data_IF_751580501037
#
_entry.id   IF_751580501037
#
_cell.length_a   1.000
_cell.length_b   1.000
_cell.length_c   1.000
_cell.angle_alpha   90.00
_cell.angle_beta   90.00
_cell.angle_gamma   90.00
#
_symmetry.space_group_name_H-M   'P 1'
#
loop_
_entity.id
_entity.type
_entity.pdbx_description
1 polymer ?
#
# COMPACT_ATOMS: atom_id res chain seq x y z
N UNK A 1 22.62 11.26 -7.17
CA UNK A 1 22.32 10.85 -5.76
C UNK A 1 22.52 11.89 -4.19
N UNK A 2 22.68 13.19 -4.49
CA UNK A 2 23.12 14.04 -3.11
C UNK A 2 21.58 14.77 -3.17
N UNK A 3 20.59 14.41 -3.73
CA UNK A 3 19.17 15.13 -3.63
C UNK A 3 18.32 14.46 -2.37
N UNK A 4 18.51 14.19 -2.02
CA UNK A 4 17.62 12.94 -1.37
C UNK A 4 18.19 12.43 0.12
N UNK A 5 19.50 12.69 0.15
CA UNK A 5 19.84 12.84 1.40
C UNK A 5 19.64 14.15 2.51
N UNK A 6 19.68 15.56 1.74
CA UNK A 6 18.80 16.61 2.50
C UNK A 6 17.47 16.39 3.07
N UNK A 7 17.04 15.21 2.70
CA UNK A 7 15.07 15.11 3.57
C UNK A 7 15.47 14.69 4.19
N UNK A 8 16.67 13.55 4.93
CA UNK A 8 16.31 12.67 6.26
C UNK A 8 17.02 13.52 7.11
N UNK A 9 16.34 13.86 8.31
CA UNK A 9 16.11 14.56 9.76
C UNK A 9 17.51 14.12 10.46
N UNK A 10 18.74 15.16 11.16
CA UNK A 10 20.06 15.41 11.39
C UNK A 10 19.79 14.24 12.94
N UNK A 11 18.35 14.29 13.46
CA UNK A 11 18.44 13.59 14.50
C UNK A 11 18.62 11.85 14.63
N UNK A 12 18.98 11.45 13.27
CA UNK A 12 18.74 10.06 12.69
C UNK A 12 20.14 9.47 12.27
N UNK A 13 21.32 11.11 12.67
CA UNK A 13 22.68 10.33 12.32
C UNK A 13 22.99 10.48 10.42
N UNK A 14 24.45 10.57 10.61
CA UNK A 14 24.88 10.48 9.45
C UNK A 14 24.05 9.00 8.07
N UNK A 15 23.89 9.53 6.76
CA UNK A 15 23.64 8.83 5.61
C UNK A 15 24.50 8.19 5.92
N UNK A 16 24.32 6.70 5.61
CA UNK A 16 25.75 5.34 4.86
C UNK A 16 25.10 4.90 3.89
N UNK A 17 23.69 4.43 3.54
CA UNK A 17 23.09 4.30 2.38
C UNK A 17 21.58 4.42 2.41
N UNK A 18 21.56 4.68 0.53
CA UNK A 18 20.39 4.86 0.23
C UNK A 18 20.06 3.59 -0.39
N UNK A 19 18.77 3.59 -0.67
CA UNK A 19 18.32 2.04 -1.51
C UNK A 19 16.90 3.09 -1.94
N UNK A 20 17.05 2.89 -3.69
CA UNK A 20 15.94 3.30 -4.42
C UNK A 20 14.55 2.07 -4.67
N UNK A 21 13.90 1.98 -4.71
CA UNK A 21 12.56 0.70 -5.40
C UNK A 21 12.66 1.03 -6.63
N UNK A 22 12.20 0.30 -7.35
CA UNK A 22 12.19 -0.27 -8.90
C UNK A 22 11.35 0.67 -9.45
N UNK A 23 12.05 1.88 -10.18
CA UNK A 23 10.87 2.99 -10.80
C UNK A 23 10.06 2.83 -11.67
N UNK A 24 10.20 1.08 -12.31
CA UNK A 24 8.92 1.29 -13.50
C UNK A 24 7.92 0.45 -12.58
N UNK A 25 7.90 0.18 -11.07
CA UNK A 25 6.78 -0.26 -10.44
C UNK A 25 5.64 0.67 -10.31
N UNK A 26 6.21 1.85 -9.96
CA UNK A 26 5.51 3.11 -9.56
C UNK A 26 4.55 3.98 -10.83
N UNK A 27 5.35 3.69 -11.84
CA UNK A 27 4.79 4.24 -13.29
C UNK A 27 3.20 3.74 -13.69
N UNK A 28 3.66 1.60 -13.52
CA UNK A 28 2.31 1.37 -13.98
C UNK A 28 1.30 0.93 -13.23
N UNK A 29 1.41 1.31 -11.82
CA UNK A 29 -0.13 2.14 -10.84
C UNK A 29 -0.53 2.83 -11.13
N UNK A 30 0.47 4.00 -11.25
CA UNK A 30 -0.26 5.13 -11.76
C UNK A 30 -0.73 5.15 -13.14
N UNK A 31 0.21 4.65 -14.18
CA UNK A 31 -0.64 4.61 -15.31
C UNK A 31 -2.32 3.55 -15.33
N UNK A 32 -2.42 2.50 -14.47
CA UNK A 32 -3.14 2.02 -13.86
C UNK A 32 -4.63 2.54 -13.64
N UNK A 33 -4.03 3.53 -12.36
CA UNK A 33 -5.31 4.20 -11.82
C UNK A 33 -6.10 5.55 -12.21
N UNK A 34 -5.13 5.79 -13.22
CA UNK A 34 -5.49 7.23 -14.10
C UNK A 34 -6.76 7.10 -14.59
N UNK A 35 -7.02 6.33 -15.31
CA UNK A 35 -8.64 6.11 -16.57
C UNK A 35 -9.90 6.04 -15.19
N UNK A 36 -9.42 5.26 -14.32
CA UNK A 36 -10.57 4.69 -13.39
C UNK A 36 -11.11 6.58 -12.75
N UNK A 37 -9.82 7.28 -12.16
CA UNK A 37 -10.00 8.58 -11.68
C UNK A 37 -10.89 9.31 -12.51
N UNK A 38 -9.69 9.21 -13.65
CA UNK A 38 -10.70 10.64 -14.49
C UNK A 38 -11.89 10.41 -14.84
N UNK A 39 -12.48 9.10 -15.22
CA UNK A 39 -13.86 8.57 -15.49
C UNK A 39 -15.07 9.04 -14.28
N UNK A 40 -14.30 8.48 -13.01
CA UNK A 40 -15.10 9.04 -11.78
C UNK A 40 -14.85 10.46 -11.85
N UNK A 41 -14.02 11.65 -11.84
CA UNK A 41 -14.50 12.76 -12.16
C UNK A 41 -15.34 13.47 -13.39
N UNK A 42 -15.09 12.61 -14.35
CA UNK A 42 -15.72 12.96 -15.35
C UNK A 42 -17.86 12.64 -15.19
N UNK A 43 -17.72 12.06 -14.43
CA UNK A 43 -19.15 11.80 -13.58
C UNK A 43 -19.71 11.99 -13.20
N UNK A 44 -18.55 12.81 -12.24
CA UNK A 44 -19.34 13.86 -10.40
C UNK A 44 -19.55 15.18 -11.38
N UNK A 45 -18.37 15.16 -12.04
CA UNK A 45 -18.53 16.56 -13.03
C UNK A 45 -19.76 16.71 -13.17
N UNK A 46 -20.45 15.73 -14.28
CA UNK A 46 -21.73 15.88 -15.45
C UNK A 46 -22.58 16.07 -14.40
N UNK A 47 -22.85 15.11 -13.51
CA UNK A 47 -23.89 15.22 -12.31
C UNK A 47 -23.82 16.80 -11.75
N UNK A 48 -23.07 17.58 -11.34
CA UNK A 48 -22.71 18.44 -10.79
C UNK A 48 -23.11 19.76 -11.87
N UNK A 49 -22.64 19.94 -13.00
CA UNK A 49 -23.41 20.59 -14.29
C UNK A 49 -24.80 20.44 -14.36
N UNK A 50 -25.55 19.17 -14.24
CA UNK A 50 -26.90 18.60 -14.15
C UNK A 50 -27.67 19.04 -13.20
N UNK A 51 -27.08 19.01 -12.04
CA UNK A 51 -27.91 19.41 -10.60
C UNK A 51 -27.12 19.75 -9.96
N UNK A 52 -26.68 21.28 -9.46
CA UNK A 52 -25.96 21.99 -8.58
C UNK A 52 -26.66 22.10 -7.54
N UNK A 53 -26.32 21.16 -6.85
CA UNK A 53 -27.23 20.87 -5.46
C UNK A 53 -25.54 20.98 -4.59
N UNK A 54 -25.84 21.40 -3.28
CA UNK A 54 -25.13 21.19 -1.91
C UNK A 54 -24.00 20.10 -1.85
N UNK A 55 -24.75 18.99 -1.89
CA UNK A 55 -24.41 17.58 -1.86
C UNK A 55 -23.28 17.43 -2.88
N UNK A 56 -23.76 17.18 -4.11
CA UNK A 56 -23.08 16.98 -4.95
C UNK A 56 -21.93 17.88 -4.98
N UNK A 57 -21.89 18.95 -4.49
CA UNK A 57 -20.32 20.25 -4.36
C UNK A 57 -19.45 18.88 -3.40
N UNK A 58 -19.93 18.79 -2.32
CA UNK A 58 -19.05 18.46 -1.16
C UNK A 58 -18.41 16.80 -1.85
N UNK A 59 -19.15 16.30 -2.57
CA UNK A 59 -18.86 14.86 -3.08
C UNK A 59 -18.25 15.45 -4.21
N UNK A 60 -17.81 16.08 -4.72
CA UNK A 60 -16.71 16.65 -6.01
C UNK A 60 -15.63 16.97 -5.11
N UNK A 61 -15.89 17.94 -4.31
CA UNK A 61 -14.41 18.33 -3.26
C UNK A 61 -13.95 16.92 -2.38
N UNK A 62 -14.45 16.03 -2.32
CA UNK A 62 -13.85 14.76 -1.46
C UNK A 62 -13.35 14.28 -2.57
N UNK A 63 -13.79 13.85 -3.51
CA UNK A 63 -13.59 12.73 -4.29
C UNK A 63 -12.02 13.47 -4.93
N UNK A 64 -12.29 14.68 -5.46
CA UNK A 64 -10.89 15.72 -6.18
C UNK A 64 -9.67 15.46 -4.65
N UNK A 65 -10.03 15.74 -3.31
CA UNK A 65 -9.12 15.69 -2.67
C UNK A 65 -8.47 14.12 -2.64
N UNK A 66 -9.46 13.25 -2.22
CA UNK A 66 -8.99 11.54 -2.39
C UNK A 66 -8.33 11.20 -3.52
N UNK A 67 -8.37 11.93 -4.65
CA UNK A 67 -7.60 11.58 -6.00
C UNK A 67 -6.27 11.94 -5.90
N UNK A 68 -6.36 13.69 -5.58
CA UNK A 68 -4.91 14.15 -5.80
C UNK A 68 -4.27 13.58 -4.42
N UNK A 69 -4.48 12.93 -3.13
CA UNK A 69 -3.96 12.19 -2.25
C UNK A 69 -3.94 11.50 -2.90
N UNK A 70 -4.18 10.20 -3.08
CA UNK A 70 -3.85 8.80 -4.30
C UNK A 70 -2.62 9.27 -4.90
N UNK A 71 -2.76 10.39 -6.53
CA UNK A 71 -1.71 10.77 -6.98
C UNK A 71 -0.72 11.15 -6.12
N UNK A 72 -0.36 11.99 -4.85
CA UNK A 72 0.55 12.55 -3.93
C UNK A 72 1.09 11.29 -3.55
N UNK A 73 0.31 10.06 -3.17
CA UNK A 73 0.82 8.92 -2.19
C UNK A 73 1.89 7.90 -3.75
N UNK A 74 1.10 8.21 -4.50
CA UNK A 74 1.68 7.07 -6.05
C UNK A 74 3.24 7.79 -6.54
N UNK A 75 3.13 9.10 -6.25
CA UNK A 75 4.51 10.16 -6.64
C UNK A 75 5.88 10.09 -5.80
N UNK A 76 5.19 10.21 -4.64
CA UNK A 76 6.60 9.92 -3.34
C UNK A 76 7.25 8.78 -3.31
N UNK A 77 8.51 8.92 -3.80
CA UNK A 77 9.59 7.46 -3.81
C UNK A 77 9.64 6.68 -2.49
N UNK A 78 8.80 5.64 -2.24
CA UNK A 78 9.26 4.86 -0.72
C UNK A 78 10.97 4.54 -0.54
N UNK A 79 11.70 5.51 -0.20
CA UNK A 79 12.83 5.33 -0.16
C UNK A 79 13.74 4.41 0.95
N UNK A 80 13.93 3.53 1.32
CA UNK A 80 14.97 3.09 2.66
C UNK A 80 16.07 3.71 2.64
N UNK A 81 16.77 4.69 3.71
CA UNK A 81 17.63 4.85 4.20
C UNK A 81 18.36 3.81 5.61
N UNK A 82 20.01 4.12 5.20
CA UNK A 82 20.05 3.46 6.40
C UNK A 82 21.19 4.36 6.90
N UNK A 83 21.07 4.82 8.05
CA UNK A 83 21.92 5.73 9.01
C UNK A 83 23.37 4.86 9.65
N UNK A 84 23.51 5.77 10.42
CA UNK A 84 24.76 4.73 11.22
C UNK A 84 23.80 4.25 12.48
N UNK A 85 22.96 5.15 12.86
CA UNK A 85 22.09 4.09 14.00
C UNK A 85 20.62 3.82 13.93
N UNK A 86 20.16 4.39 12.50
CA UNK A 86 19.18 3.98 12.64
C UNK A 86 18.90 3.64 11.16
N UNK A 87 17.33 2.52 10.53
CA UNK A 87 16.79 2.57 8.89
C UNK A 87 15.62 3.23 9.20
N UNK A 88 15.65 3.97 7.95
CA UNK A 88 14.47 5.18 7.71
C UNK A 88 13.70 4.34 6.99
N UNK A 89 12.26 4.07 6.33
CA UNK A 89 11.36 4.38 5.09
C UNK A 89 10.52 5.03 5.48
N UNK A 90 10.61 5.69 3.80
CA UNK A 90 9.71 7.25 3.78
C UNK A 90 8.38 6.35 3.86
N UNK A 91 7.80 7.07 4.61
CA UNK A 91 6.53 7.18 4.63
C UNK A 91 5.77 8.33 3.65
N UNK A 92 4.06 8.42 3.90
CA UNK A 92 3.69 9.85 3.18
C UNK A 92 3.54 10.59 3.39
N UNK A 93 4.00 11.63 4.69
CA UNK A 93 4.13 12.40 6.00
C UNK A 93 5.27 12.63 6.38
N UNK A 94 6.14 10.89 6.86
CA UNK A 94 6.69 11.07 8.13
C UNK A 94 8.12 9.70 7.54
N UNK A 95 8.76 9.58 8.50
CA UNK A 95 10.16 8.54 8.23
C UNK A 95 9.22 7.68 9.23
N UNK A 96 9.14 6.05 9.03
CA UNK A 96 9.06 4.99 9.64
C UNK A 96 10.78 4.70 10.22
N UNK A 97 11.31 5.32 11.37
CA UNK A 97 12.22 5.36 11.96
C UNK A 97 12.58 3.71 12.71
N UNK A 98 13.13 3.18 12.70
CA UNK A 98 14.04 1.62 13.58
C UNK A 98 15.27 1.80 13.57
N UNK A 99 15.82 1.83 15.30
CA UNK A 99 16.80 1.65 15.20
C UNK A 99 17.22 0.47 15.08
N UNK A 100 18.83 0.29 14.95
CA UNK A 100 19.06 -0.84 13.66
C UNK A 100 20.18 -1.56 15.60
N UNK A 101 20.17 -1.60 16.47
CA UNK A 101 20.29 -2.04 17.71
C UNK A 101 19.05 -2.97 18.11
N UNK A 102 17.99 -2.06 17.54
CA UNK A 102 16.24 -3.21 18.02
C UNK A 102 16.40 -4.33 16.95
N UNK A 103 16.99 -3.88 15.61
CA UNK A 103 17.15 -5.45 14.80
C UNK A 103 17.81 -6.79 15.25
N UNK A 104 17.36 -7.35 15.30
CA UNK A 104 18.20 -8.81 15.68
C UNK A 104 18.51 -9.62 14.66
N UNK A 105 17.27 -9.48 13.45
CA UNK A 105 17.32 -10.46 11.81
C UNK A 105 16.21 -9.90 11.21
N UNK A 106 16.47 -10.23 9.88
CA UNK A 106 16.09 -10.08 8.87
C UNK A 106 15.36 -11.50 8.78
N UNK A 107 13.67 -11.41 8.30
CA UNK A 107 13.13 -12.90 7.39
C UNK A 107 13.19 -12.13 6.08
N UNK A 108 13.76 -12.83 4.95
CA UNK A 108 13.54 -12.28 3.36
C UNK A 108 12.94 -13.75 2.70
N UNK A 109 11.76 -13.49 2.20
CA UNK A 109 11.09 -14.31 1.67
C UNK A 109 10.92 -13.95 -0.11
N UNK A 110 11.84 -14.52 -0.70
CA UNK A 110 11.82 -14.37 -2.38
C UNK A 110 11.09 -14.29 -3.10
N UNK A 111 9.64 -15.52 -2.73
CA UNK A 111 8.57 -15.65 -3.36
C UNK A 111 7.45 -15.99 -1.91
N UNK A 112 6.73 -15.12 -1.37
CA UNK A 112 5.88 -14.88 -1.06
C UNK A 112 4.20 -15.02 -1.76
N UNK A 113 3.81 -16.14 -1.41
CA UNK A 113 2.98 -16.73 -2.11
C UNK A 113 1.53 -16.33 -1.62
N UNK A 114 0.21 -15.84 -1.75
CA UNK A 114 -0.99 -15.70 -0.59
C UNK A 114 -1.64 -17.33 -0.78
N UNK A 115 -2.34 -17.36 0.33
CA UNK A 115 -2.97 -18.27 1.17
C UNK A 115 -3.69 -19.35 -0.33
N UNK A 116 -2.97 -20.49 -0.61
CA UNK A 116 -3.61 -21.40 -1.83
C UNK A 116 -4.89 -21.80 -0.81
N UNK A 117 -6.33 -21.79 -1.70
CA UNK A 117 -7.37 -22.70 -1.54
C UNK A 117 -6.90 -24.32 -1.53
N UNK A 118 -6.75 -24.62 -0.10
CA UNK A 118 -6.28 -26.22 -0.50
C UNK A 118 -7.29 -26.86 -1.57
N UNK A 119 -6.15 -27.47 -2.88
CA UNK A 119 -6.97 -28.38 -4.04
C UNK A 119 -7.29 -27.76 -5.01
N UNK A 120 -7.16 -26.63 -5.55
CA UNK A 120 -7.05 -25.99 -6.45
C UNK A 120 -6.23 -25.47 -7.00
N UNK A 121 -5.30 -26.19 -8.22
CA UNK A 121 -4.78 -25.80 -8.97
C UNK A 121 -5.03 -24.23 -9.75
N UNK A 122 -3.97 -23.62 -9.59
CA UNK A 122 -4.45 -22.25 -10.23
C UNK A 122 -4.15 -22.31 -11.96
N UNK A 123 -4.61 -21.92 -12.54
CA UNK A 123 -4.69 -21.42 -14.20
C UNK A 123 -4.99 -20.71 -14.61
N UNK A 124 -4.28 -20.42 -15.55
CA UNK A 124 -4.65 -19.02 -16.31
C UNK A 124 -4.07 -17.69 -15.64
N UNK A 125 -5.41 -16.98 -15.84
CA UNK A 125 -4.62 -15.50 -14.91
C UNK A 125 -4.56 -15.47 -13.38
N UNK A 126 -5.27 -16.78 -12.65
CA UNK A 126 -5.48 -16.72 -11.48
C UNK A 126 -3.70 -17.12 -11.16
N UNK A 127 -3.19 -17.66 -11.58
CA UNK A 127 -1.63 -18.47 -11.47
C UNK A 127 -0.47 -17.22 -11.91
N UNK A 128 -0.89 -16.01 -12.90
CA UNK A 128 -0.21 -14.93 -12.95
C UNK A 128 -0.30 -14.18 -11.53
N UNK A 129 -1.40 -13.91 -11.53
CA UNK A 129 -1.74 -13.10 -10.23
C UNK A 129 -0.88 -13.93 -8.37
N UNK A 130 -1.10 -14.94 -9.07
CA UNK A 130 -0.26 -16.05 -7.41
C UNK A 130 1.20 -16.42 -7.73
N UNK A 131 1.94 -15.91 -8.75
CA UNK A 131 3.24 -15.81 -9.08
C UNK A 131 3.81 -15.97 -7.50
N UNK A 132 3.69 -14.95 -6.24
CA UNK A 132 4.03 -14.45 -5.27
C UNK A 132 4.69 -13.21 -5.36
N UNK A 133 4.83 -12.84 -4.41
CA UNK A 133 5.86 -11.45 -4.69
C UNK A 133 7.21 -11.22 -3.55
N UNK A 134 8.54 -10.94 -3.61
CA UNK A 134 9.45 -10.92 -2.74
C UNK A 134 9.29 -10.40 -1.13
N UNK A 135 9.52 -10.42 -0.41
CA UNK A 135 8.83 -9.45 1.15
C UNK A 135 9.82 -9.50 1.84
N UNK A 136 10.58 -8.43 2.71
CA UNK A 136 11.31 -8.60 3.44
C UNK A 136 10.62 -7.99 5.30
N UNK A 137 11.08 -8.57 6.11
CA UNK A 137 10.90 -8.11 7.65
C UNK A 137 11.87 -8.13 8.54
N UNK A 138 11.83 -6.91 9.23
CA UNK A 138 12.93 -6.60 10.00
C UNK A 138 12.45 -7.67 11.59
N UNK A 139 12.86 -7.90 12.15
CA UNK A 139 12.35 -8.02 13.45
C UNK A 139 13.47 -7.62 15.02
N UNK A 140 12.34 -8.04 15.67
CA UNK A 140 13.39 -7.45 16.71
C UNK A 140 13.76 -8.94 17.64
N UNK A 141 14.33 -8.93 18.98
CA UNK A 141 14.50 -10.13 19.74
C UNK A 141 13.47 -10.88 19.74
N UNK A 142 12.07 -10.30 20.56
CA UNK A 142 11.20 -10.58 20.60
C UNK A 142 10.33 -11.41 19.39
N UNK A 143 10.60 -11.32 18.06
CA UNK A 143 10.10 -11.96 17.13
C UNK A 143 9.23 -11.23 16.39
N UNK A 144 9.02 -9.46 16.96
CA UNK A 144 7.82 -8.33 16.50
C UNK A 144 8.51 -8.03 15.33
N UNK A 145 7.63 -7.66 14.54
CA UNK A 145 8.06 -6.83 13.70
C UNK A 145 8.28 -5.53 13.45
N UNK A 146 9.17 -4.83 13.47
CA UNK A 146 9.70 -3.77 12.78
C UNK A 146 9.05 -2.81 12.04
N UNK A 147 9.96 -3.69 10.92
CA UNK A 147 8.68 -2.60 9.37
C UNK A 147 9.12 -4.08 8.65
N UNK A 148 8.78 -3.85 7.39
CA UNK A 148 8.28 -4.06 6.54
C UNK A 148 8.36 -3.53 5.18
N UNK A 149 9.10 -4.06 4.20
CA UNK A 149 9.15 -4.03 2.79
C UNK A 149 8.35 -4.56 1.63
N UNK A 150 7.94 -4.13 0.89
CA UNK A 150 6.91 -4.88 -0.35
C UNK A 150 7.53 -5.11 -1.72
N UNK A 151 7.70 -6.76 -1.90
CA UNK A 151 8.27 -6.62 -3.13
C UNK A 151 7.37 -6.43 -4.35
N UNK A 152 6.17 -5.31 -4.33
CA UNK A 152 5.22 -4.82 -5.17
C UNK A 152 6.16 -3.95 -5.76
N UNK A 153 7.14 -3.30 -4.77
CA UNK A 153 7.29 -1.44 -4.89
C UNK A 153 9.22 -2.22 -4.90
N UNK A 154 9.63 -3.27 -4.57
CA UNK A 154 10.76 -3.61 -4.32
C UNK A 154 11.26 -4.74 -5.11
N UNK A 155 12.43 -5.12 -5.64
CA UNK A 155 12.81 -6.27 -6.37
C UNK A 155 13.71 -7.38 -5.49
N UNK A 156 14.03 -7.85 -5.82
CA UNK A 156 13.97 -9.45 -4.78
C UNK A 156 15.75 -9.21 -4.63
N UNK A 157 16.36 -8.77 -5.33
CA UNK A 157 18.03 -8.29 -5.38
C UNK A 157 17.79 -7.16 -4.27
N UNK A 158 16.99 -5.86 -4.55
CA UNK A 158 17.24 -4.84 -3.72
C UNK A 158 16.80 -4.83 -1.55
N UNK A 159 16.01 -5.89 -2.24
CA UNK A 159 15.38 -6.38 -0.49
C UNK A 159 16.36 -7.21 0.03
N UNK A 160 17.05 -8.09 -0.73
CA UNK A 160 18.31 -9.08 -0.26
C UNK A 160 19.81 -8.06 0.13
N UNK A 161 19.80 -7.19 -0.34
CA UNK A 161 20.46 -5.88 -0.36
C UNK A 161 21.02 -5.19 1.19
N UNK A 162 19.03 -4.90 1.45
CA UNK A 162 18.91 -4.23 2.47
C UNK A 162 18.76 -5.21 3.23
N UNK A 163 18.56 -6.29 3.21
CA UNK A 163 18.38 -7.30 4.55
C UNK A 163 19.63 -8.08 5.21
N UNK A 164 20.71 -7.74 4.04
CA UNK A 164 22.13 -7.94 4.87
C UNK A 164 23.08 -6.57 5.47
N UNK A 165 22.27 -5.49 4.85
CA UNK A 165 22.92 -4.13 5.85
C UNK A 165 22.48 -3.84 6.85
N UNK A 166 20.69 -4.54 7.35
CA UNK A 166 20.59 -3.67 8.47
C UNK A 166 20.54 -4.64 9.64
N UNK A 167 21.16 -6.41 9.16
CA UNK A 167 20.85 -6.99 10.24
C UNK A 167 22.08 -8.09 10.15
N UNK A 168 22.71 -8.70 11.12
CA UNK A 168 23.85 -9.47 11.11
C UNK A 168 23.08 -10.76 11.04
N UNK A 169 21.93 -11.30 11.00
CA UNK A 169 21.08 -12.66 10.79
C UNK A 169 20.23 -12.31 9.65
N UNK A 170 20.55 -13.18 8.85
CA UNK A 170 19.06 -13.42 7.66
C UNK A 170 18.69 -14.46 7.56
N UNK A 171 17.65 -14.85 7.73
CA UNK A 171 16.46 -15.74 7.34
C UNK A 171 16.34 -16.24 5.88
N UNK A 172 15.92 -16.87 4.98
CA UNK A 172 15.74 -16.87 3.49
C UNK A 172 15.04 -17.83 3.67
N UNK A 173 13.37 -17.27 2.48
CA UNK A 173 12.68 -18.28 2.44
C UNK A 173 12.94 -18.20 1.03
N UNK A 174 12.90 -19.39 0.19
CA UNK A 174 13.10 -19.30 -1.50
C UNK A 174 11.32 -19.33 -1.96
N UNK A 175 10.50 -19.93 -1.07
CA UNK A 175 9.16 -19.79 -1.36
C UNK A 175 8.01 -20.43 0.09
N UNK A 176 7.34 -19.29 0.10
CA UNK A 176 6.99 -19.49 1.41
C UNK A 176 5.48 -18.94 1.19
N UNK A 177 3.97 -19.27 1.89
CA UNK A 177 3.10 -19.18 1.58
C UNK A 177 3.05 -18.33 3.01
N UNK A 178 1.71 -17.56 2.72
CA UNK A 178 1.83 -16.50 3.79
C UNK A 178 1.19 -16.83 5.15
N UNK A 179 -0.08 -18.59 5.31
CA UNK A 179 0.17 -19.04 5.87
C UNK A 179 0.64 -20.03 7.08
N UNK A 180 1.92 -20.07 5.72
CA UNK A 180 3.14 -21.40 6.78
C UNK A 180 4.05 -19.83 7.81
N UNK A 181 4.12 -19.00 6.83
CA UNK A 181 4.65 -17.91 7.48
C UNK A 181 4.32 -17.05 8.67
N UNK A 182 2.94 -17.24 8.69
CA UNK A 182 2.39 -16.67 10.01
C UNK A 182 2.43 -18.10 11.28
N UNK A 183 2.28 -19.10 10.45
CA UNK A 183 2.96 -20.34 11.40
C UNK A 183 4.08 -19.87 12.29
N UNK A 184 5.02 -19.90 11.13
CA UNK A 184 6.26 -19.78 11.94
C UNK A 184 6.90 -18.84 12.38
N UNK A 185 6.05 -17.16 12.11
CA UNK A 185 6.54 -16.07 12.38
C UNK A 185 5.57 -15.43 12.88
N UNK A 186 4.99 -15.94 13.88
CA UNK A 186 3.16 -15.06 14.74
C UNK A 186 3.74 -13.80 14.20
N UNK A 187 2.60 -12.59 13.77
CA UNK A 187 2.32 -11.50 13.64
C UNK A 187 3.10 -10.62 12.50
N UNK A 188 3.79 -11.63 11.66
CA UNK A 188 5.00 -10.83 10.18
C UNK A 188 3.62 -10.64 9.68
N UNK A 189 2.82 -11.37 8.91
CA UNK A 189 2.00 -11.15 8.12
C UNK A 189 0.73 -10.62 8.38
N UNK A 190 0.12 -9.23 8.08
CA UNK A 190 -1.02 -8.50 7.86
C UNK A 190 -2.29 -9.46 8.21
N UNK A 191 -3.21 -8.81 9.09
CA UNK A 191 -4.65 -9.84 8.83
C UNK A 191 -5.25 -9.91 6.99
N UNK A 192 -4.94 -8.73 6.27
CA UNK A 192 -5.47 -8.71 4.83
C UNK A 192 -4.94 -9.22 4.02
N UNK A 193 -3.66 -9.98 4.35
CA UNK A 193 -3.02 -11.29 3.95
C UNK A 193 -3.41 -12.34 3.83
N UNK A 194 -3.38 -12.56 4.81
CA UNK A 194 -4.41 -13.51 5.57
C UNK A 194 -6.04 -13.83 5.12
N UNK A 195 -6.74 -12.89 4.63
CA UNK A 195 -8.02 -12.60 4.46
C UNK A 195 -8.02 -11.85 3.31
N UNK A 196 -7.40 -12.01 1.80
CA UNK A 196 -7.29 -11.35 0.52
C UNK A 196 -8.80 -11.45 0.48
N UNK A 197 -10.35 -11.98 0.88
CA UNK A 197 -11.41 -12.05 0.32
C UNK A 197 -11.61 -10.91 1.14
N UNK A 198 -11.64 -10.77 2.23
CA UNK A 198 -11.93 -9.55 3.38
C UNK A 198 -11.84 -7.84 2.61
N UNK A 199 -10.44 -7.86 2.43
CA UNK A 199 -9.83 -6.24 1.19
C UNK A 199 -11.27 -6.37 0.30
N UNK A 200 -11.06 -7.37 -0.82
CA UNK A 200 -12.04 -6.75 -1.89
C UNK A 200 -13.52 -7.03 -1.47
N UNK A 201 -13.88 -7.91 -0.67
CA UNK A 201 -15.74 -7.82 -0.03
C UNK A 201 -15.83 -6.62 0.49
N UNK A 202 -15.27 -5.90 1.18
CA UNK A 202 -15.22 -4.35 2.12
C UNK A 202 -15.11 -3.12 1.41
N UNK A 203 -14.19 -3.12 0.25
CA UNK A 203 -14.35 -2.39 -1.06
C UNK A 203 -15.33 -2.35 -1.88
N UNK A 204 -15.99 -3.85 -2.34
CA UNK A 204 -17.07 -4.11 -2.65
C UNK A 204 -18.36 -3.58 -2.14
N UNK A 205 -18.57 -3.64 -1.07
CA UNK A 205 -19.71 -3.19 -0.29
C UNK A 205 -19.79 -1.58 -0.39
N UNK A 206 -18.63 -0.93 0.22
CA UNK A 206 -18.41 0.75 0.09
C UNK A 206 -18.82 0.78 -1.39
N UNK A 207 -18.38 0.28 -1.88
CA UNK A 207 -18.96 0.77 -3.55
C UNK A 207 -20.20 0.72 -4.13
N UNK A 208 -20.58 -0.31 -3.54
CA UNK A 208 -22.08 -0.14 -3.77
C UNK A 208 -22.63 0.15 -2.92
N UNK A 209 -22.88 0.74 -1.79
CA UNK A 209 -23.26 1.73 -0.59
C UNK A 209 -23.16 3.20 -1.26
N UNK A 210 -21.75 3.38 -1.55
CA UNK A 210 -21.29 4.30 -2.45
C UNK A 210 -22.71 5.06 -3.90
N UNK A 211 -22.76 3.95 -5.13
CA UNK A 211 -23.57 3.78 -5.84
C UNK A 211 -24.79 3.85 -5.60
N UNK A 212 -25.56 3.25 -4.74
CA UNK A 212 -26.63 3.36 -4.22
C UNK A 212 -27.14 4.45 -3.52
N UNK A 213 -26.46 4.99 -2.83
CA UNK A 213 -26.53 6.52 -2.47
C UNK A 213 -26.42 7.48 -3.25
N UNK A 214 -25.76 7.46 -4.11
CA UNK A 214 -25.77 8.45 -5.67
C UNK A 214 -26.99 8.41 -6.55
N UNK A 215 -27.63 6.82 -6.49
CA UNK A 215 -28.58 6.84 -7.58
C UNK A 215 -29.67 7.17 -6.74
N UNK A 216 -30.25 7.28 -5.68
CA UNK A 216 -30.74 7.29 -4.67
C UNK A 216 -31.00 9.08 -4.73
N UNK A 217 -30.05 9.50 -4.88
CA UNK A 217 -29.60 11.24 -4.36
C UNK A 217 -30.01 11.67 -6.05
N UNK A 218 -29.72 10.83 -7.04
CA UNK A 218 -30.45 11.35 -8.43
C UNK A 218 -31.94 11.32 -9.24
N UNK A 219 -32.93 10.22 -8.03
CA UNK A 219 -33.88 9.91 -8.95
C UNK A 219 -34.92 10.77 -7.50
N UNK A 220 -34.24 11.11 -6.21
CA UNK A 220 -35.63 11.91 -5.48
C UNK A 220 -36.31 13.06 -5.73
N UNK A 221 -37.51 13.48 -5.57
CA UNK A 221 -37.12 14.46 -6.48
C UNK A 221 -36.61 15.85 -5.04
N UNK A 222 -36.74 16.92 -5.36
CA UNK A 222 -36.03 18.17 -4.65
C UNK A 222 -36.92 18.07 -3.35
N UNK A 223 -38.39 18.43 -3.76
CA UNK A 223 -39.38 18.66 -2.17
C UNK A 223 -38.59 17.69 -1.13
N UNK A 224 -38.00 16.06 -1.87
CA UNK A 224 -38.07 15.48 -0.33
C UNK A 224 -36.56 15.08 -0.18
N UNK A 225 -35.84 15.55 -1.01
CA UNK A 225 -34.54 16.26 -0.01
C UNK A 225 -34.20 17.74 1.13
N UNK A 226 -35.48 18.56 0.42
CA UNK A 226 -35.74 19.66 1.28
C UNK A 226 -36.66 18.95 2.77
N UNK A 227 -37.20 17.77 2.57
CA UNK A 227 -38.04 17.35 3.84
C UNK A 227 -36.55 16.79 5.13
N UNK A 228 -35.79 16.27 4.11
CA UNK A 228 -34.71 15.66 5.04
C UNK A 228 -33.75 16.53 5.48
N UNK A 229 -33.68 17.72 5.26
CA UNK A 229 -32.54 18.97 5.52
C UNK A 229 -31.39 18.76 5.22
N UNK A 230 -31.29 17.77 4.05
CA UNK A 230 -29.77 17.37 3.23
C UNK A 230 -29.63 18.58 2.06
N UNK A 231 -30.74 19.52 1.99
CA UNK A 231 -30.37 20.88 0.98
C UNK A 231 -29.84 22.05 1.82
#
# INVERSE_FOLDING_TARGET
MAEHAHQVPDKYGAVTKIFHPRINSYHRRLIAGVPAGVLALACIWFMVAKRPTPVFMVLLGLITLGALFAIYSTLRPQIVVKTETHVLSGRLFDWQAAELSEISQTIFAERLTPRQAAGKELTGMAALRYKGVPALWAVNAKGKRVFRLDGRIWDAKTLRAIATAIAPQTTVYQVINVTQMNKQHPGLVTFNELHPGWKSTTVGVISLLFLLALAVAAVLPEETLQQFNIL
#
